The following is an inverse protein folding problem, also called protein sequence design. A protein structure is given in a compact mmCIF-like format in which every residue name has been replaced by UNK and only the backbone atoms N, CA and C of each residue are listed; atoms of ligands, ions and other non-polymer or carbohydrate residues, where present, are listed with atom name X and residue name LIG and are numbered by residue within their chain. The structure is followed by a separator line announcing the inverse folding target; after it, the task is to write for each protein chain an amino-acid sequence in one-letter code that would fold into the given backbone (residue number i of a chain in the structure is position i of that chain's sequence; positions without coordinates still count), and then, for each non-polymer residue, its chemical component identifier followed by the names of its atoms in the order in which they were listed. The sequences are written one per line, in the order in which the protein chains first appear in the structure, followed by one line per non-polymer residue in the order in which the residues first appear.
data_IF_390314662352
#
_entry.id   IF_390314662352
#
_cell.length_a   1.000
_cell.length_b   1.000
_cell.length_c   1.000
_cell.angle_alpha   90.00
_cell.angle_beta   90.00
_cell.angle_gamma   90.00
#
_symmetry.space_group_name_H-M   'P 1'
#
loop_
_entity.id
_entity.type
_entity.pdbx_description
1 polymer ?
#
# COMPACT_ATOMS: atom_id res chain seq x y z
N UNK A 1 -14.17 5.79 1.20
CA UNK A 1 -13.66 5.48 2.11
C UNK A 1 -11.97 5.89 1.33
N UNK A 2 -11.99 4.81 0.33
CA UNK A 2 -10.52 4.90 0.09
C UNK A 2 -9.96 5.84 -0.29
N UNK A 3 -10.75 6.80 -0.63
CA UNK A 3 -10.11 8.40 -0.98
C UNK A 3 -9.21 8.78 0.20
N UNK A 4 -10.04 8.29 1.68
CA UNK A 4 -9.41 8.92 2.83
C UNK A 4 -7.88 8.54 3.14
N UNK A 5 -7.65 7.46 2.54
CA UNK A 5 -6.04 6.78 2.91
C UNK A 5 -4.94 6.76 2.00
N UNK A 6 -5.60 7.45 0.71
CA UNK A 6 -4.32 7.60 0.04
C UNK A 6 -3.89 8.85 0.46
N UNK A 7 -2.54 8.28 0.53
CA UNK A 7 -1.79 9.42 0.99
C UNK A 7 -1.15 10.21 -0.15
N UNK A 8 -1.58 10.08 -1.38
CA UNK A 8 -1.07 10.68 -2.79
C UNK A 8 -1.85 11.55 -3.05
N UNK A 9 -3.89 11.98 -2.48
CA UNK A 9 -4.02 13.05 -3.00
C UNK A 9 -4.87 13.91 -1.86
N UNK A 10 -4.04 14.80 -2.08
CA UNK A 10 -4.49 15.99 -1.16
C UNK A 10 -5.53 16.59 -1.07
N UNK A 11 -6.46 16.97 -2.32
CA UNK A 11 -7.72 17.18 -2.83
C UNK A 11 -8.51 16.40 -1.91
N UNK A 12 -8.71 14.94 -1.84
CA UNK A 12 -9.53 13.75 -1.37
C UNK A 12 -9.47 13.84 0.16
N UNK A 13 -8.33 14.28 0.76
CA UNK A 13 -8.26 14.25 2.19
C UNK A 13 -9.19 15.51 2.34
N UNK A 14 -8.83 16.97 1.80
CA UNK A 14 -9.76 18.23 2.19
C UNK A 14 -10.89 17.45 2.38
N UNK A 15 -11.63 17.12 1.61
CA UNK A 15 -13.00 17.44 1.18
C UNK A 15 -14.00 16.20 2.11
N UNK A 16 -13.06 15.72 2.62
CA UNK A 16 -13.70 14.42 3.95
C UNK A 16 -14.06 15.43 5.39
N UNK A 17 -13.32 16.55 5.40
CA UNK A 17 -13.02 17.10 6.48
C UNK A 17 -14.05 17.90 6.99
N UNK A 18 -14.75 18.01 5.89
CA UNK A 18 -16.23 19.04 6.27
C UNK A 18 -17.47 18.95 7.49
N UNK A 19 -17.66 20.13 8.41
CA UNK A 19 -18.59 20.21 9.32
C UNK A 19 -20.18 19.29 8.37
N UNK A 20 -20.06 19.37 7.39
CA UNK A 20 -21.19 18.43 6.54
C UNK A 20 -21.75 17.39 6.96
N UNK A 21 -20.01 16.86 6.99
CA UNK A 21 -20.30 15.26 6.99
C UNK A 21 -20.76 14.73 8.42
N UNK A 22 -20.56 15.45 9.59
CA UNK A 22 -20.61 15.19 11.11
C UNK A 22 -22.30 14.12 11.41
N UNK A 23 -22.87 14.69 10.55
CA UNK A 23 -24.21 13.99 10.65
C UNK A 23 -24.49 12.57 9.79
N UNK A 24 -23.81 12.53 8.62
CA UNK A 24 -24.00 11.69 7.75
C UNK A 24 -23.43 10.68 8.96
N UNK A 25 -22.27 10.89 9.31
CA UNK A 25 -21.13 9.93 9.90
C UNK A 25 -21.81 9.53 10.76
N UNK A 26 -22.34 10.22 11.99
CA UNK A 26 -23.28 9.39 13.37
C UNK A 26 -24.33 8.89 12.93
N UNK A 27 -25.38 8.56 11.79
CA UNK A 27 -26.42 8.19 10.71
C UNK A 27 -25.81 6.61 10.44
N UNK A 28 -24.56 6.57 9.66
CA UNK A 28 -24.06 5.34 9.55
C UNK A 28 -22.65 4.83 10.87
N UNK A 29 -22.51 5.08 11.56
CA UNK A 29 -22.61 4.77 12.84
C UNK A 29 -23.57 3.71 13.37
N UNK A 30 -24.86 4.36 13.52
CA UNK A 30 -26.06 4.07 13.73
C UNK A 30 -26.54 2.91 13.19
N UNK A 31 -26.36 3.07 11.92
CA UNK A 31 -26.87 1.98 10.85
C UNK A 31 -25.99 1.11 10.41
N UNK A 32 -24.32 1.31 11.03
CA UNK A 32 -23.96 0.00 10.85
C UNK A 32 -24.06 -1.69 11.64
N UNK A 33 -23.61 -2.50 11.11
CA UNK A 33 -23.63 -4.06 11.33
C UNK A 33 -23.04 -4.32 12.41
N UNK A 34 -22.02 -3.69 12.40
CA UNK A 34 -20.98 -3.39 13.72
C UNK A 34 -20.45 -2.40 14.29
N UNK A 35 -21.07 -1.12 15.12
CA UNK A 35 -20.47 -0.36 15.63
C UNK A 35 -19.41 0.37 16.14
N UNK A 36 -18.83 -0.78 16.79
CA UNK A 36 -17.50 -1.04 17.53
C UNK A 36 -16.42 -0.47 16.53
N UNK A 37 -16.45 -1.67 14.86
CA UNK A 37 -15.69 -1.55 13.99
C UNK A 37 -15.72 -0.18 13.12
N UNK A 38 -16.87 0.39 13.28
CA UNK A 38 -17.09 1.45 12.23
C UNK A 38 -16.52 2.93 13.22
N UNK A 39 -16.81 2.42 14.49
CA UNK A 39 -15.91 3.35 15.11
C UNK A 39 -14.10 3.49 15.47
N UNK A 40 -13.44 2.65 15.24
CA UNK A 40 -12.12 2.11 14.78
C UNK A 40 -11.75 2.80 13.55
N UNK A 41 -12.59 2.86 12.76
CA UNK A 41 -12.39 3.20 11.32
C UNK A 41 -12.08 4.71 11.38
N UNK A 42 -13.43 5.59 12.35
CA UNK A 42 -13.65 6.46 12.38
C UNK A 42 -12.89 7.23 13.51
N UNK A 43 -12.32 6.84 14.16
CA UNK A 43 -10.71 7.06 15.28
C UNK A 43 -10.04 7.47 14.02
N UNK A 44 -9.72 6.46 13.47
CA UNK A 44 -8.19 6.55 12.25
C UNK A 44 -8.31 7.42 11.60
N UNK A 45 -9.39 7.49 11.15
CA UNK A 45 -9.80 8.85 10.19
C UNK A 45 -9.02 10.44 10.77
N UNK A 46 -10.46 10.57 11.95
CA UNK A 46 -10.89 11.78 12.65
C UNK A 46 -9.24 12.04 13.20
N UNK A 47 -8.29 11.40 13.60
CA UNK A 47 -7.02 11.42 14.45
C UNK A 47 -5.66 11.55 13.45
N UNK A 48 -6.15 11.50 12.53
CA UNK A 48 -5.35 11.61 11.00
C UNK A 48 -4.19 10.56 11.26
N UNK A 49 -4.35 8.84 11.89
CA UNK A 49 -3.90 8.03 11.95
C UNK A 49 -3.20 7.29 10.94
N UNK A 50 -3.49 7.37 9.77
CA UNK A 50 -2.96 7.01 8.46
C UNK A 50 -1.54 6.78 8.00
N UNK A 51 -0.87 7.46 8.70
CA UNK A 51 0.47 7.55 8.13
C UNK A 51 1.26 6.52 9.30
N UNK A 52 0.66 6.18 10.40
CA UNK A 52 0.99 4.92 11.06
C UNK A 52 0.77 3.64 10.62
N UNK A 53 -0.43 3.77 9.93
CA UNK A 53 -1.31 2.42 9.27
C UNK A 53 -0.15 1.70 7.94
N UNK A 54 0.29 3.22 7.20
CA UNK A 54 0.94 3.01 6.01
C UNK A 54 2.66 2.54 6.67
N UNK A 55 3.11 3.14 7.86
CA UNK A 55 4.65 3.14 8.72
C UNK A 55 3.84 1.44 9.10
N UNK A 56 3.17 1.17 9.63
CA UNK A 56 2.71 -0.48 10.23
C UNK A 56 3.25 -1.79 8.89
N UNK A 57 2.39 -0.97 7.62
CA UNK A 57 2.41 -1.55 6.03
C UNK A 57 3.82 -1.96 5.85
N UNK A 58 4.89 -0.85 5.47
CA UNK A 58 5.98 -0.39 5.33
C UNK A 58 7.28 -1.58 6.35
N UNK A 59 6.77 -1.31 7.31
CA UNK A 59 7.31 -2.65 8.12
C UNK A 59 7.46 -3.55 8.25
N UNK A 60 5.81 -4.18 7.68
CA UNK A 60 5.52 -5.61 7.90
C UNK A 60 5.82 -6.37 6.32
N UNK A 61 5.93 -5.20 5.34
CA UNK A 61 6.60 -5.64 4.10
C UNK A 61 8.27 -6.05 4.18
N UNK A 62 8.83 -5.17 5.01
CA UNK A 62 10.21 -5.32 5.22
C UNK A 62 10.50 -6.64 5.92
N UNK A 63 9.39 -6.87 6.69
CA UNK A 63 9.69 -7.85 7.44
C UNK A 63 9.30 -9.38 6.64
N UNK A 64 8.44 -9.32 5.75
CA UNK A 64 7.92 -10.08 5.13
C UNK A 64 8.84 -10.68 3.81
N UNK A 65 9.68 -9.49 3.74
CA UNK A 65 11.09 -9.90 2.70
C UNK A 65 12.25 -10.25 3.49
N UNK A 66 12.64 -10.89 4.17
CA UNK A 66 13.09 -11.73 4.96
C UNK A 66 12.44 -13.05 5.93
N UNK A 67 11.09 -13.34 5.94
CA UNK A 67 10.54 -14.13 6.43
C UNK A 67 9.27 -14.61 5.97
N UNK A 68 8.81 -15.70 6.00
CA UNK A 68 7.61 -16.15 5.46
C UNK A 68 5.94 -15.56 6.23
N UNK A 69 6.43 -15.31 7.25
CA UNK A 69 5.03 -14.49 8.30
C UNK A 69 6.02 -13.43 9.27
N UNK A 70 4.91 -12.83 9.29
CA UNK A 70 5.07 -11.53 10.22
C UNK A 70 3.53 -11.49 11.35
N UNK A 71 3.83 -10.55 12.62
CA UNK A 71 3.22 -10.38 13.50
C UNK A 71 3.07 -8.86 13.41
N UNK A 72 2.25 -8.09 13.00
CA UNK A 72 2.12 -6.57 12.68
C UNK A 72 1.19 -6.28 13.72
N UNK A 73 1.75 -5.27 14.67
CA UNK A 73 0.52 -4.60 16.20
C UNK A 73 0.28 -3.47 15.32
N UNK A 74 -1.24 -2.85 15.33
CA UNK A 74 -1.89 -2.12 14.60
C UNK A 74 -2.93 -1.31 16.35
N UNK A 75 -1.92 -1.04 17.17
CA UNK A 75 -2.37 -0.06 18.27
C UNK A 75 -3.26 1.00 17.90
N UNK A 76 -3.13 1.59 16.70
CA UNK A 76 -4.05 2.74 15.63
C UNK A 76 -5.66 2.62 15.95
N UNK A 77 -5.73 1.12 15.58
CA UNK A 77 -6.89 0.46 15.29
C UNK A 77 -7.97 0.43 16.54
N UNK A 78 -7.10 -0.28 17.08
CA UNK A 78 -7.71 -0.81 19.02
C UNK A 78 -6.23 -1.23 19.67
N UNK A 79 -6.46 -1.44 21.46
CA UNK A 79 -5.19 -1.08 21.95
C UNK A 79 -4.47 -2.66 21.79
N UNK A 80 -4.03 -3.28 21.73
CA UNK A 80 -2.97 -4.59 21.92
C UNK A 80 -4.06 -5.23 20.18
N UNK A 81 -3.95 -4.64 19.30
CA UNK A 81 -4.46 -5.27 17.96
C UNK A 81 -3.93 -5.66 17.11
N UNK A 82 -3.26 -6.94 17.00
CA UNK A 82 -2.29 -7.62 15.95
C UNK A 82 -3.07 -8.24 15.20
N UNK A 83 -1.95 -8.30 13.99
CA UNK A 83 -2.53 -9.32 12.77
C UNK A 83 -1.76 -10.10 12.33
N UNK A 84 -1.21 -11.62 12.23
CA UNK A 84 -0.78 -12.11 11.33
C UNK A 84 -0.90 -12.36 9.80
N UNK A 85 0.44 -11.87 9.54
CA UNK A 85 0.58 -11.97 7.94
C UNK A 85 1.25 -12.73 7.42
N UNK A 86 1.36 -13.30 6.33
CA UNK A 86 2.13 -14.04 5.29
C UNK A 86 2.50 -13.27 3.89
N UNK A 87 3.58 -14.32 3.51
CA UNK A 87 3.75 -13.66 2.29
C UNK A 87 2.95 -13.85 1.40
N UNK A 88 2.36 -14.65 1.46
CA UNK A 88 0.88 -14.75 0.53
C UNK A 88 -0.13 -13.48 0.31
N UNK A 89 -0.28 -13.32 1.77
CA UNK A 89 -1.19 -11.96 1.86
C UNK A 89 -0.27 -10.52 1.13
N UNK A 90 0.63 -10.84 1.01
CA UNK A 90 1.15 -9.39 0.52
C UNK A 90 1.48 -9.49 -1.29
N UNK A 91 1.82 -10.84 -1.62
CA UNK A 91 1.41 -11.52 -3.09
C UNK A 91 0.46 -11.03 -3.24
N UNK A 92 -0.75 -11.59 -2.87
CA UNK A 92 -1.91 -11.24 -3.11
C UNK A 92 -2.40 -9.62 -3.42
N UNK A 93 -1.94 -8.79 -2.65
CA UNK A 93 -2.37 -7.28 -2.34
C UNK A 93 -1.51 -6.57 -3.14
N UNK A 94 -0.34 -6.96 -4.03
CA UNK A 94 0.33 -6.19 -5.30
C UNK A 94 0.24 -6.75 -6.25
N UNK A 95 -0.06 -8.14 -6.70
CA UNK A 95 -0.37 -8.68 -7.57
C UNK A 95 -1.03 -7.84 -8.92
N UNK A 96 -1.70 -7.24 -8.45
CA UNK A 96 -2.83 -6.30 -9.61
C UNK A 96 -1.43 -5.08 -9.70
N UNK A 97 -1.30 -4.12 -8.66
CA UNK A 97 -0.20 -3.35 -9.08
C UNK A 97 1.14 -3.44 -9.97
N UNK A 98 1.24 -4.85 -9.70
CA UNK A 98 2.74 -5.37 -9.91
C UNK A 98 2.18 -5.45 -11.54
N UNK A 99 0.82 -6.14 -11.86
CA UNK A 99 0.74 -5.88 -13.22
C UNK A 99 0.77 -5.06 -14.17
N UNK A 100 0.11 -4.19 -13.85
CA UNK A 100 0.21 -2.91 -14.06
C UNK A 100 1.62 -2.39 -14.44
N UNK A 101 2.77 -2.26 -13.40
CA UNK A 101 4.24 -2.16 -13.59
C UNK A 101 4.24 -3.10 -14.80
N UNK A 102 3.94 -3.73 -15.23
CA UNK A 102 4.74 -5.00 -16.03
C UNK A 102 3.88 -4.76 -17.37
N UNK A 103 2.66 -3.86 -17.41
CA UNK A 103 2.03 -3.49 -18.69
C UNK A 103 3.33 -2.14 -18.71
N UNK A 104 3.53 -1.14 -18.10
CA UNK A 104 4.19 -0.30 -18.55
C UNK A 104 5.50 -0.74 -18.92
N UNK A 105 6.29 -1.26 -18.38
CA UNK A 105 8.21 -1.42 -18.52
C UNK A 105 7.72 -2.39 -19.95
N UNK A 106 6.58 -2.72 -20.78
CA UNK A 106 6.06 -3.40 -21.62
C UNK A 106 6.07 -2.40 -22.62
N UNK A 107 5.25 -1.48 -22.37
CA UNK A 107 4.98 -0.09 -23.17
C UNK A 107 6.10 0.57 -23.58
N UNK A 108 7.08 0.31 -22.98
CA UNK A 108 7.88 1.48 -22.66
C UNK A 108 8.81 1.11 -23.53
N UNK A 109 9.46 -0.26 -23.25
CA UNK A 109 10.11 -1.40 -24.67
C UNK A 109 9.41 -1.03 -25.69
N UNK A 110 7.94 -0.91 -26.31
CA UNK A 110 7.79 -0.81 -27.32
C UNK A 110 7.74 0.48 -28.20
N UNK A 111 7.75 1.29 -27.31
CA UNK A 111 7.68 2.58 -27.76
C UNK A 111 9.09 2.94 -27.99
N UNK A 112 10.24 2.78 -27.13
CA UNK A 112 11.78 2.85 -27.18
C UNK A 112 12.46 2.12 -28.95
N UNK A 113 11.59 1.52 -28.92
CA UNK A 113 12.51 0.49 -30.00
C UNK A 113 13.58 -0.27 -29.86
N UNK A 114 13.67 -0.67 -28.96
CA UNK A 114 14.99 -1.77 -28.52
C UNK A 114 14.72 -1.74 -26.62
N UNK A 115 15.21 -3.14 -26.68
CA UNK A 115 15.69 -3.97 -25.14
C UNK A 115 17.16 -2.75 -24.71
N UNK A 116 16.83 -1.97 -23.44
CA UNK A 116 17.41 -1.45 -22.61
C UNK A 116 19.19 -2.30 -22.62
N UNK A 117 20.07 -1.14 -22.45
CA UNK A 117 21.49 -2.12 -21.78
C UNK A 117 21.47 -2.05 -20.01
N UNK A 118 20.62 -1.45 -19.61
CA UNK A 118 20.44 -1.13 -18.23
C UNK A 118 19.27 -0.41 -17.47
N UNK A 119 18.87 -0.94 -16.36
CA UNK A 119 17.21 -0.38 -16.19
C UNK A 119 17.77 -0.22 -14.45
N UNK A 120 17.57 1.19 -14.06
CA UNK A 120 17.83 1.64 -12.96
C UNK A 120 16.42 1.72 -12.42
N UNK A 121 16.74 0.92 -10.85
CA UNK A 121 15.63 1.36 -9.94
C UNK A 121 15.60 2.63 -8.60
N UNK A 122 15.11 3.66 -8.81
CA UNK A 122 14.98 4.75 -8.28
C UNK A 122 14.04 4.79 -7.39
N UNK A 123 14.21 5.37 -6.26
CA UNK A 123 13.23 5.85 -4.98
C UNK A 123 12.80 4.12 -3.86
N UNK A 124 12.87 4.50 -2.72
CA UNK A 124 12.68 3.65 -1.70
C UNK A 124 11.43 2.34 -1.86
N UNK A 125 10.51 2.52 -2.84
CA UNK A 125 9.67 2.08 -3.26
C UNK A 125 10.03 1.15 -4.09
N UNK A 126 10.81 1.03 -5.17
CA UNK A 126 11.74 0.08 -5.79
C UNK A 126 12.45 -1.09 -4.96
N UNK A 127 12.68 -0.91 -3.44
CA UNK A 127 13.28 -1.62 -2.20
C UNK A 127 12.50 -3.25 -2.66
N UNK A 128 11.44 -3.27 -2.70
CA UNK A 128 10.44 -4.53 -2.89
C UNK A 128 11.19 -5.86 -3.34
N UNK A 129 11.77 -7.01 -2.94
CA UNK A 129 12.43 -8.07 -3.16
C UNK A 129 11.55 -8.65 -4.32
N UNK A 130 9.90 -8.53 -4.35
CA UNK A 130 8.81 -8.81 -5.46
C UNK A 130 9.11 -8.43 -6.66
N UNK A 131 9.03 -7.11 -6.38
CA UNK A 131 8.73 -6.15 -7.67
C UNK A 131 10.42 -6.57 -8.14
N UNK A 132 11.63 -6.34 -7.74
CA UNK A 132 13.00 -6.40 -8.04
C UNK A 132 12.62 -8.20 -8.90
N UNK A 133 12.18 -8.59 -8.67
CA UNK A 133 11.91 -10.29 -9.09
C UNK A 133 11.15 -10.07 -10.17
N UNK A 134 10.48 -9.66 -10.29
CA UNK A 134 9.36 -9.40 -11.44
C UNK A 134 9.52 -8.80 -12.77
N UNK A 135 10.55 -8.11 -12.22
CA UNK A 135 11.31 -6.77 -13.39
C UNK A 135 12.35 -7.62 -14.10
N UNK A 136 13.32 -8.10 -12.91
CA UNK A 136 14.22 -9.26 -13.32
C UNK A 136 14.03 -10.13 -14.48
N UNK A 137 12.44 -11.04 -14.66
CA UNK A 137 11.86 -11.91 -14.61
C UNK A 137 11.17 -11.60 -16.38
N UNK A 138 11.00 -10.36 -16.57
CA UNK A 138 10.61 -9.71 -17.49
C UNK A 138 11.56 -9.38 -18.42
N UNK A 139 12.95 -8.79 -17.88
CA UNK A 139 13.81 -8.21 -18.43
C UNK A 139 15.38 -9.21 -18.83
N UNK A 140 15.34 -10.52 -18.99
CA UNK A 140 15.88 -11.21 -18.53
C UNK A 140 16.93 -10.97 -19.16
N UNK A 141 18.01 -10.53 -18.71
CA UNK A 141 19.37 -10.20 -19.22
C UNK A 141 19.96 -9.13 -18.96
N UNK A 142 19.00 -8.18 -18.70
CA UNK A 142 19.27 -6.67 -18.61
C UNK A 142 19.77 -6.65 -17.04
N UNK A 143 20.71 -5.91 -16.60
CA UNK A 143 21.47 -5.46 -15.36
C UNK A 143 20.27 -4.36 -15.04
N UNK A 144 19.80 -4.95 -13.50
CA UNK A 144 18.93 -3.66 -12.66
C UNK A 144 19.87 -3.42 -11.64
N UNK A 145 20.63 -2.07 -11.80
CA UNK A 145 20.97 -1.24 -11.21
C UNK A 145 19.87 -0.52 -9.94
N UNK A 146 20.15 -0.55 -8.81
CA UNK A 146 19.50 -0.31 -7.85
C UNK A 146 20.32 1.32 -7.22
N UNK A 147 19.74 2.62 -7.16
CA UNK A 147 20.32 3.47 -5.94
C UNK A 147 20.35 3.33 -4.96
N UNK A 148 21.08 3.94 -4.01
CA UNK A 148 22.05 3.69 -2.63
C UNK A 148 20.93 4.54 -1.84
#
# INVERSE_FOLDING_TARGET
FVNAIASNHVPAQAGGYGSANGQVRRNLLHDAAEPAVFGRLLKVYRQRLGYRLVRCAEESEIALSQQASCQTHVDVIAPAHACELQVSDLEEAISKPLRKISELVHDALTCGGGMPDVVYLTGGSARPPLLRALVQQRLRGIPLVSGD
#
